data_IF_082584549074
#
_entry.id   IF_082584549074
#
_cell.length_a   1.000
_cell.length_b   1.000
_cell.length_c   1.000
_cell.angle_alpha   90.00
_cell.angle_beta   90.00
_cell.angle_gamma   90.00
#
_symmetry.space_group_name_H-M   'P 1'
#
loop_
_entity.id
_entity.type
_entity.pdbx_description
1 polymer ?
#
# COMPACT_ATOMS: atom_id res chain seq x y z
N UNK A 1 2.06 18.19 11.59
CA UNK A 1 0.55 17.41 11.67
C UNK A 1 1.02 16.06 11.90
N UNK A 2 0.52 15.12 13.19
CA UNK A 2 0.47 14.11 12.99
C UNK A 2 -0.72 13.41 12.50
N UNK A 3 -0.66 12.13 12.24
CA UNK A 3 -1.08 11.12 11.25
C UNK A 3 -2.28 11.69 12.11
N UNK A 4 -3.39 11.19 12.99
CA UNK A 4 -4.50 11.58 13.68
C UNK A 4 -4.74 13.16 13.40
N UNK A 5 -4.47 13.75 13.18
CA UNK A 5 -5.04 15.09 12.72
C UNK A 5 -5.14 14.97 11.48
N UNK A 6 -4.07 14.78 10.60
CA UNK A 6 -4.12 14.61 9.31
C UNK A 6 -5.09 13.67 8.86
N UNK A 7 -5.80 12.98 9.74
CA UNK A 7 -6.90 11.91 9.10
C UNK A 7 -8.22 12.44 9.57
N UNK A 8 -8.00 13.56 10.56
CA UNK A 8 -9.28 14.14 10.98
C UNK A 8 -9.60 15.84 9.84
N UNK A 9 -8.46 15.46 9.24
CA UNK A 9 -8.27 17.01 8.49
C UNK A 9 -9.22 16.09 7.15
N UNK A 10 -8.42 15.15 6.74
CA UNK A 10 -9.19 14.09 5.40
C UNK A 10 -10.51 14.10 5.39
N UNK A 11 -11.08 13.90 6.72
CA UNK A 11 -12.60 13.49 7.31
C UNK A 11 -12.98 14.85 7.12
N UNK A 12 -12.95 16.01 7.18
CA UNK A 12 -13.50 16.99 6.71
C UNK A 12 -13.40 17.67 5.75
N UNK A 13 -12.78 17.50 4.76
CA UNK A 13 -12.60 18.02 3.02
C UNK A 13 -12.92 16.59 2.29
N UNK A 14 -12.86 15.90 2.71
CA UNK A 14 -13.44 14.20 1.65
C UNK A 14 -14.19 13.48 2.42
N UNK A 15 -15.13 13.22 3.27
CA UNK A 15 -15.97 12.58 3.92
C UNK A 15 -16.69 11.13 2.82
N UNK A 16 -16.37 11.36 1.94
CA UNK A 16 -17.24 10.19 0.88
C UNK A 16 -16.16 9.49 0.43
N UNK A 17 -15.10 9.95 0.43
CA UNK A 17 -13.66 9.70 -0.09
C UNK A 17 -13.34 8.69 1.47
N UNK A 18 -13.28 8.88 2.07
CA UNK A 18 -12.72 8.33 3.75
C UNK A 18 -13.46 7.79 4.37
N UNK A 19 -15.13 7.24 3.90
CA UNK A 19 -16.35 6.18 3.55
C UNK A 19 -15.51 4.94 2.93
N UNK A 20 -15.71 5.39 1.94
CA UNK A 20 -15.30 4.56 0.88
C UNK A 20 -13.78 3.71 1.61
N UNK A 21 -12.72 4.43 1.89
CA UNK A 21 -11.22 4.46 2.08
C UNK A 21 -11.20 3.32 3.25
N UNK A 22 -12.37 3.19 4.51
CA UNK A 22 -12.19 2.85 5.65
C UNK A 22 -12.74 0.87 5.05
N UNK A 23 -13.87 1.60 4.53
CA UNK A 23 -14.57 0.25 4.22
C UNK A 23 -13.79 -0.41 2.94
N UNK A 24 -13.10 -0.22 2.21
CA UNK A 24 -11.89 -0.88 1.59
C UNK A 24 -10.70 -1.58 2.75
N UNK A 25 -10.41 -1.64 4.32
CA UNK A 25 -9.64 -1.65 4.71
C UNK A 25 -8.27 -1.53 4.77
N UNK A 26 -8.22 -0.36 3.35
CA UNK A 26 -6.89 -0.08 3.02
C UNK A 26 -6.40 1.27 3.97
N UNK A 27 -7.15 1.92 4.92
CA UNK A 27 -6.44 2.91 5.42
C UNK A 27 -5.65 2.35 6.85
N UNK A 28 -4.34 2.85 7.09
CA UNK A 28 -3.53 2.57 7.66
C UNK A 28 -4.20 3.11 9.07
N UNK A 29 -4.48 2.12 10.17
CA UNK A 29 -4.54 2.38 11.42
C UNK A 29 -3.20 3.04 11.73
N UNK A 30 -1.42 2.36 11.77
CA UNK A 30 -0.73 3.38 12.12
C UNK A 30 0.32 4.13 10.86
N UNK A 31 0.64 5.24 10.51
CA UNK A 31 1.37 5.50 9.43
C UNK A 31 2.25 6.12 10.22
N UNK A 32 3.47 5.97 9.48
CA UNK A 32 5.30 6.51 9.97
C UNK A 32 5.44 7.92 9.31
N UNK A 33 4.44 8.67 7.94
CA UNK A 33 4.45 9.48 7.76
C UNK A 33 2.64 9.74 7.57
N UNK A 34 2.23 10.94 6.90
CA UNK A 34 1.50 11.10 6.80
C UNK A 34 0.97 10.76 4.64
N UNK A 35 1.77 10.11 4.20
CA UNK A 35 1.30 9.68 2.91
C UNK A 35 0.03 8.85 3.06
N UNK A 36 -1.26 9.50 2.21
CA UNK A 36 -2.02 8.22 1.74
C UNK A 36 -1.92 8.16 0.46
N UNK A 37 -2.48 6.98 0.51
CA UNK A 37 -2.80 6.50 -1.12
C UNK A 37 -3.64 7.34 -1.76
N UNK A 38 -3.94 8.28 -2.16
CA UNK A 38 -5.13 8.82 -3.40
C UNK A 38 -5.48 8.34 -4.38
N UNK A 39 -6.44 7.28 -4.85
CA UNK A 39 -6.91 6.57 -6.15
C UNK A 39 -8.52 6.56 -6.37
N UNK A 40 -8.80 7.37 -7.37
CA UNK A 40 -10.60 6.79 -7.06
C UNK A 40 -10.78 5.56 -8.25
N UNK A 41 -10.05 4.54 -7.69
CA UNK A 41 -9.98 3.23 -8.89
C UNK A 41 -9.91 1.70 -8.04
N UNK A 42 -8.49 1.87 -6.94
CA UNK A 42 -8.70 0.91 -5.78
C UNK A 42 -9.29 1.04 -4.64
N UNK A 43 -9.83 2.14 -4.35
CA UNK A 43 -10.09 1.94 -3.23
C UNK A 43 -11.65 1.56 -3.46
N UNK A 44 -12.66 1.95 -4.36
CA UNK A 44 -14.14 1.45 -3.95
C UNK A 44 -13.86 0.43 -5.20
N UNK A 45 -12.63 -0.09 -5.88
CA UNK A 45 -13.56 -1.65 -6.49
C UNK A 45 -12.85 -2.62 -5.01
N UNK A 46 -12.14 -2.31 -4.46
CA UNK A 46 -11.41 -3.13 -2.69
C UNK A 46 -12.64 -3.02 -2.08
N UNK A 47 -13.57 -1.84 -1.82
CA UNK A 47 -14.53 -1.49 -1.39
C UNK A 47 -15.81 -2.58 -1.20
N UNK A 48 -15.79 -2.64 -2.92
CA UNK A 48 -16.93 -3.23 -3.45
C UNK A 48 -16.15 -5.32 -4.04
N UNK A 49 -15.76 -5.34 -3.26
CA UNK A 49 -14.89 -6.90 -3.11
C UNK A 49 -14.37 -7.27 -4.25
N UNK A 50 -13.96 -6.70 -5.84
CA UNK A 50 -13.98 -6.80 -7.06
C UNK A 50 -12.24 -6.94 -7.05
N UNK A 51 -11.40 -6.15 -5.93
CA UNK A 51 -10.14 -6.60 -6.25
C UNK A 51 -10.06 -7.13 -4.13
N UNK A 52 -9.43 -8.13 -3.85
CA UNK A 52 -8.61 -8.51 -2.72
C UNK A 52 -7.39 -8.37 -2.47
N UNK A 53 -7.57 -7.55 -1.24
CA UNK A 53 -6.10 -7.44 -0.46
C UNK A 53 -5.93 -9.08 0.34
N UNK A 54 -4.88 -8.88 0.32
CA UNK A 54 -4.14 -10.34 0.98
C UNK A 54 -3.11 -9.76 2.14
N UNK A 55 -2.63 -10.65 2.67
CA UNK A 55 -1.84 -10.27 3.54
C UNK A 55 -0.32 -10.37 3.18
N UNK A 56 0.97 -10.09 3.73
CA UNK A 56 1.68 -9.99 2.86
C UNK A 56 2.82 -11.50 2.48
N UNK A 57 2.99 -11.32 0.70
CA UNK A 57 3.51 -12.41 0.60
C UNK A 57 4.81 -12.54 1.26
N UNK A 58 4.82 -13.97 1.86
CA UNK A 58 6.17 -14.67 2.42
C UNK A 58 7.23 -14.97 1.50
N UNK A 59 6.88 -16.06 0.82
CA UNK A 59 7.50 -16.63 -0.15
C UNK A 59 6.78 -17.47 -1.62
N UNK A 60 7.79 -17.72 -2.85
CA UNK A 60 7.17 -18.46 -3.73
C UNK A 60 7.33 -19.66 -3.31
N UNK A 61 6.50 -20.73 -3.38
CA UNK A 61 6.39 -22.57 -3.06
C UNK A 61 7.33 -23.04 -4.32
N UNK A 62 7.64 -24.15 -4.47
CA UNK A 62 8.61 -24.83 -5.41
C UNK A 62 7.00 -25.03 -6.31
N UNK A 63 5.95 -25.32 -6.21
CA UNK A 63 4.70 -25.48 -6.87
C UNK A 63 4.13 -24.16 -7.59
N UNK A 64 4.64 -23.14 -7.40
CA UNK A 64 4.35 -22.05 -8.22
C UNK A 64 4.02 -21.59 -7.62
N UNK A 65 3.07 -21.55 -6.22
CA UNK A 65 2.23 -21.05 -5.53
C UNK A 65 2.99 -19.48 -4.63
N UNK A 66 1.87 -18.47 -4.16
CA UNK A 66 2.69 -17.82 -3.35
C UNK A 66 2.03 -17.92 -1.95
N UNK A 67 2.62 -18.20 -0.99
CA UNK A 67 2.90 -18.78 0.49
C UNK A 67 2.37 -17.04 1.13
N UNK A 68 1.36 -16.69 1.84
CA UNK A 68 1.33 -15.32 2.49
C UNK A 68 2.03 -15.94 4.20
N UNK A 69 1.37 -14.65 4.74
CA UNK A 69 2.41 -14.74 6.02
C UNK A 69 1.10 -15.69 7.44
N UNK A 70 0.01 -15.61 6.56
CA UNK A 70 -1.27 -16.06 7.25
C UNK A 70 -1.11 -17.28 7.42
N UNK A 71 -0.40 -17.79 6.48
CA UNK A 71 -0.21 -19.28 6.18
C UNK A 71 -1.24 -19.89 4.69
N UNK A 72 -2.15 -18.86 4.01
CA UNK A 72 -2.87 -19.20 2.80
C UNK A 72 -1.49 -19.03 2.04
N UNK A 73 -2.71 -19.74 1.01
CA UNK A 73 -1.79 -20.09 0.09
C UNK A 73 -2.66 -20.31 -1.41
N UNK A 74 -2.47 -19.46 -2.73
CA UNK A 74 -2.67 -19.00 -3.82
C UNK A 74 -2.02 -19.34 -5.00
N UNK A 75 -2.43 -19.37 -6.14
CA UNK A 75 -1.47 -19.14 -7.32
C UNK A 75 -2.43 -18.20 -8.48
N UNK A 76 -1.14 -17.43 -9.11
CA UNK A 76 -1.33 -16.36 -10.11
C UNK A 76 -0.63 -16.58 -11.37
N UNK A 77 -1.61 -16.02 -12.47
CA UNK A 77 -0.32 -16.18 -13.56
C UNK A 77 0.87 -15.23 -13.95
N UNK A 78 0.44 -13.98 -13.47
CA UNK A 78 0.98 -12.86 -13.47
C UNK A 78 1.60 -12.00 -12.20
N UNK A 79 2.58 -11.65 -11.92
CA UNK A 79 3.08 -11.29 -10.58
C UNK A 79 3.28 -9.91 -11.27
N UNK A 80 3.19 -9.05 -10.58
CA UNK A 80 3.56 -7.31 -10.87
C UNK A 80 4.11 -6.63 -9.47
N UNK A 81 5.75 -6.58 -9.08
CA UNK A 81 5.73 -5.76 -8.19
C UNK A 81 5.90 -4.08 -8.26
N UNK A 82 5.47 -3.82 -7.74
CA UNK A 82 5.25 -2.54 -7.05
C UNK A 82 5.86 -1.70 -5.92
N UNK A 83 7.14 -2.12 -5.42
CA UNK A 83 7.63 -1.97 -4.15
C UNK A 83 8.41 -0.83 -4.10
N UNK A 84 8.61 -0.18 -5.42
CA UNK A 84 9.35 1.26 -5.64
C UNK A 84 10.25 1.12 -5.96
N UNK A 85 11.24 2.09 -6.12
CA UNK A 85 12.30 2.09 -6.54
C UNK A 85 13.80 2.48 -5.63
N UNK A 86 14.93 2.19 -5.72
CA UNK A 86 16.64 2.80 -5.07
C UNK A 86 16.31 3.95 -5.27
N UNK A 87 17.17 4.30 -4.53
CA UNK A 87 17.75 6.12 -4.74
C UNK A 87 18.26 6.18 -5.55
N UNK A 88 17.97 6.67 -6.76
CA UNK A 88 19.19 6.89 -7.97
C UNK A 88 20.89 7.01 -7.86
N UNK A 89 21.07 6.20 -9.17
CA UNK A 89 22.91 6.24 -8.66
C UNK A 89 23.34 7.85 -8.11
N UNK A 90 23.57 8.70 -7.92
CA UNK A 90 24.15 9.41 -8.16
C UNK A 90 25.95 9.79 -7.75
N UNK A 91 26.90 8.47 -8.45
CA UNK A 91 28.09 8.37 -8.10
C UNK A 91 28.80 9.48 -8.50
N UNK A 92 27.95 10.24 -9.59
CA UNK A 92 28.93 11.27 -10.43
C UNK A 92 29.08 12.30 -9.43
N UNK A 93 27.69 12.85 -8.75
CA UNK A 93 27.57 13.72 -7.50
C UNK A 93 29.53 13.63 -6.66
N UNK A 94 30.45 14.39 -6.26
CA UNK A 94 31.14 14.63 -5.77
C UNK A 94 30.60 14.47 -4.32
N UNK A 95 31.10 13.87 -3.31
CA UNK A 95 30.33 14.47 -2.08
C UNK A 95 31.59 15.61 -1.45
N UNK A 96 31.15 16.54 -1.27
CA UNK A 96 32.00 17.68 -0.41
C UNK A 96 32.35 16.82 0.75
N UNK A 97 33.81 16.51 1.27
CA UNK A 97 33.96 16.57 2.90
C UNK A 97 34.15 17.69 3.20
N UNK A 98 33.73 17.76 4.66
CA UNK A 98 33.90 18.51 5.62
C UNK A 98 35.04 19.14 5.66
#
# INVERSE_FOLDING_TARGET
MNYEDFIGYLDTMMPDYMQAYRASSLLPDMANNNAVHVNEKIIPNVAAGLIKVKPQAERFTGEGAIKFVDASQEKYDVIITCTGYEMPDYSFIRKRTA
#
